data_IF_967617048148
#
_entry.id   IF_967617048148
#
_cell.length_a   1.000
_cell.length_b   1.000
_cell.length_c   1.000
_cell.angle_alpha   90.00
_cell.angle_beta   90.00
_cell.angle_gamma   90.00
#
_symmetry.space_group_name_H-M   'P 1'
#
loop_
_entity.id
_entity.type
_entity.pdbx_description
1 polymer ?
#
# COMPACT_ATOMS: atom_id res chain seq x y z
N UNK A 1 0.31 -7.51 35.67
CA UNK A 1 0.80 -8.47 34.61
C UNK A 1 1.29 -7.99 33.54
N UNK A 2 2.32 -8.77 33.29
CA UNK A 2 3.05 -8.42 31.65
C UNK A 2 1.91 -8.77 30.27
N UNK A 3 2.46 -7.72 29.31
CA UNK A 3 2.18 -7.88 28.26
C UNK A 3 2.40 -9.55 27.63
N UNK A 4 2.91 -10.52 27.95
CA UNK A 4 4.06 -11.72 27.68
C UNK A 4 2.94 -12.37 28.85
N UNK A 5 2.09 -12.48 29.72
CA UNK A 5 1.55 -12.87 30.81
C UNK A 5 0.11 -12.93 30.22
N UNK A 6 -0.68 -11.84 29.45
CA UNK A 6 -1.81 -11.40 28.79
C UNK A 6 -1.95 -12.47 27.22
N UNK A 7 -0.80 -12.21 26.89
CA UNK A 7 -0.60 -13.40 25.39
C UNK A 7 -0.48 -14.52 25.57
N UNK A 8 0.15 -14.97 27.26
CA UNK A 8 -0.02 -16.82 27.48
C UNK A 8 -0.98 -17.20 28.13
N UNK A 9 -1.94 -16.37 28.60
CA UNK A 9 -3.57 -16.51 29.35
C UNK A 9 -4.44 -16.88 27.79
N UNK A 10 -4.19 -15.91 26.95
CA UNK A 10 -5.45 -15.36 26.04
C UNK A 10 -5.09 -17.27 25.06
N UNK A 11 -3.79 -18.66 25.25
CA UNK A 11 -3.46 -18.92 24.64
C UNK A 11 -4.47 -20.26 25.32
N UNK A 12 -5.18 -20.03 26.92
CA UNK A 12 -5.49 -21.37 26.97
C UNK A 12 -6.94 -21.39 27.37
N UNK A 13 -7.62 -20.57 26.17
CA UNK A 13 -9.11 -20.96 25.96
C UNK A 13 -9.31 -22.12 25.18
N UNK A 14 -9.47 -23.05 26.09
CA UNK A 14 -10.32 -24.53 25.51
C UNK A 14 -11.06 -24.30 24.19
N UNK A 15 -10.55 -23.78 22.63
CA UNK A 15 -11.17 -24.04 21.69
C UNK A 15 -11.56 -24.85 21.37
N UNK A 16 -12.86 -26.00 20.86
CA UNK A 16 -12.86 -26.46 19.96
C UNK A 16 -12.35 -26.13 18.72
N UNK A 17 -11.47 -26.88 17.63
CA UNK A 17 -10.85 -26.41 16.56
C UNK A 17 -11.81 -27.10 15.42
N UNK A 18 -12.80 -26.27 14.98
CA UNK A 18 -13.08 -25.76 14.04
C UNK A 18 -12.48 -24.99 12.71
N UNK A 19 -11.84 -26.33 11.75
CA UNK A 19 -10.98 -25.29 11.22
C UNK A 19 -11.57 -25.49 9.69
N UNK A 20 -11.92 -23.92 9.32
CA UNK A 20 -12.95 -23.80 7.98
C UNK A 20 -11.82 -24.30 7.00
N UNK A 21 -11.93 -25.02 6.21
CA UNK A 21 -11.52 -25.75 5.52
C UNK A 21 -12.35 -25.03 3.92
N UNK A 22 -11.39 -24.99 3.05
CA UNK A 22 -11.84 -24.83 1.30
C UNK A 22 -11.08 -25.58 0.59
N UNK A 23 -11.70 -26.14 -0.61
CA UNK A 23 -11.14 -26.77 -1.53
C UNK A 23 -10.11 -26.74 -1.70
N UNK A 24 -9.72 -24.97 -1.86
CA UNK A 24 -8.16 -24.88 -2.28
C UNK A 24 -7.10 -24.62 -1.23
N UNK A 25 -7.86 -24.66 0.34
CA UNK A 25 -6.90 -24.06 1.46
C UNK A 25 -7.71 -24.39 2.66
N UNK A 26 -7.13 -24.09 3.34
CA UNK A 26 -7.47 -24.11 5.16
C UNK A 26 -7.70 -23.02 5.83
N UNK A 27 -8.17 -21.99 5.54
CA UNK A 27 -8.08 -20.75 5.73
C UNK A 27 -6.68 -19.65 5.63
N UNK A 28 -5.80 -20.94 5.49
CA UNK A 28 -4.27 -20.06 5.86
C UNK A 28 -4.26 -18.91 4.66
N UNK A 29 -3.52 -18.06 5.21
CA UNK A 29 -3.37 -16.71 4.96
C UNK A 29 -1.40 -16.71 4.85
N UNK A 30 -0.44 -17.30 3.78
CA UNK A 30 0.89 -16.83 4.21
C UNK A 30 1.47 -15.80 3.80
N UNK A 31 2.37 -14.85 4.14
CA UNK A 31 2.95 -13.62 3.85
C UNK A 31 4.70 -13.97 3.77
N UNK A 32 4.67 -14.26 2.20
CA UNK A 32 5.84 -13.97 2.00
C UNK A 32 7.01 -12.90 1.29
N UNK A 33 7.31 -12.37 2.39
CA UNK A 33 7.79 -10.88 2.87
C UNK A 33 8.95 -10.81 1.31
N UNK A 34 8.98 -11.24 0.44
CA UNK A 34 10.42 -11.13 -0.40
C UNK A 34 9.50 -10.61 -1.72
N UNK A 35 8.34 -10.60 -2.21
CA UNK A 35 7.82 -9.76 -3.08
C UNK A 35 7.89 -8.25 -2.98
N UNK A 36 8.21 -7.63 -1.75
CA UNK A 36 8.69 -6.34 -1.33
C UNK A 36 9.75 -6.07 -1.82
N UNK A 37 10.79 -6.93 -1.78
CA UNK A 37 11.99 -6.89 -2.33
C UNK A 37 12.29 -6.63 -3.91
N UNK A 38 11.17 -6.74 -4.98
CA UNK A 38 11.20 -6.50 -5.93
C UNK A 38 11.21 -4.62 -5.89
N UNK A 39 11.76 -4.19 -6.85
CA UNK A 39 11.70 -2.50 -7.33
C UNK A 39 10.84 -2.12 -7.94
N UNK A 40 10.17 -3.17 -8.73
CA UNK A 40 8.89 -2.94 -9.53
C UNK A 40 7.87 -2.93 -8.79
N UNK A 41 7.19 -4.13 -7.93
CA UNK A 41 6.59 -4.28 -6.95
C UNK A 41 6.48 -3.41 -5.68
N UNK A 42 7.87 -2.77 -5.18
CA UNK A 42 7.86 -1.35 -4.08
C UNK A 42 7.42 -0.45 -4.84
N UNK A 43 7.61 -0.02 -6.06
CA UNK A 43 7.56 1.14 -6.59
C UNK A 43 5.74 0.79 -7.16
N UNK A 44 5.09 -0.33 -7.44
CA UNK A 44 3.81 -0.11 -7.61
C UNK A 44 2.63 0.25 -6.24
N UNK A 45 2.98 0.16 -5.40
CA UNK A 45 2.46 -0.04 -3.89
C UNK A 45 2.87 0.87 -3.27
N UNK A 46 3.97 2.09 -3.44
CA UNK A 46 4.32 2.83 -3.12
C UNK A 46 3.05 4.25 -2.64
N UNK A 47 2.36 4.35 -3.88
CA UNK A 47 1.17 5.44 -4.29
C UNK A 47 0.16 5.24 -2.67
N UNK A 48 -0.17 3.43 -3.24
CA UNK A 48 -1.25 2.90 -2.33
C UNK A 48 -1.33 3.17 -0.88
N UNK A 49 -0.04 3.21 -0.18
CA UNK A 49 0.68 2.68 0.97
C UNK A 49 0.61 4.50 1.53
N UNK A 50 1.51 5.26 0.77
CA UNK A 50 1.26 6.44 1.14
C UNK A 50 0.29 7.37 1.03
N UNK A 51 -0.74 7.01 0.36
CA UNK A 51 -2.37 7.91 0.30
C UNK A 51 -2.57 6.87 1.79
N UNK A 52 -2.75 5.81 2.11
CA UNK A 52 -3.00 5.49 3.43
C UNK A 52 -3.16 6.07 4.47
N UNK A 53 -1.34 6.23 4.70
CA UNK A 53 -0.79 6.80 5.59
C UNK A 53 -1.07 7.87 5.88
N UNK A 54 -1.59 8.91 4.90
CA UNK A 54 -1.95 10.20 4.88
C UNK A 54 -3.56 10.43 5.60
N UNK A 55 -4.41 9.26 5.44
CA UNK A 55 -5.42 9.02 6.15
C UNK A 55 -5.50 9.92 7.48
N UNK A 56 -6.73 10.96 8.02
CA UNK A 56 -6.51 11.30 9.29
C UNK A 56 -7.57 10.77 9.72
N UNK A 57 -7.46 10.15 10.87
CA UNK A 57 -8.72 9.48 12.06
C UNK A 57 -9.10 10.25 12.45
N UNK A 58 -10.41 10.16 13.11
CA UNK A 58 -11.00 11.20 13.61
C UNK A 58 -12.16 10.48 14.71
N UNK A 59 -12.39 10.69 15.62
CA UNK A 59 -13.28 10.20 16.57
C UNK A 59 -14.23 10.85 16.29
N UNK A 60 -15.46 10.91 16.18
CA UNK A 60 -17.28 11.64 16.22
C UNK A 60 -17.98 11.10 16.76
N UNK A 61 -18.56 12.11 17.60
CA UNK A 61 -19.48 11.70 18.51
C UNK A 61 -21.10 12.72 17.98
N UNK A 62 -21.93 11.77 17.07
CA UNK A 62 -23.26 12.50 16.64
C UNK A 62 -24.37 12.43 18.25
N UNK A 63 -24.67 13.71 18.25
CA UNK A 63 -25.74 13.81 19.09
C UNK A 63 -26.72 14.53 18.70
N UNK A 64 -27.90 14.33 19.41
CA UNK A 64 -29.12 15.30 19.03
C UNK A 64 -29.37 16.16 20.04
N UNK A 65 -29.01 17.94 20.42
CA UNK A 65 -29.31 19.10 20.64
C UNK A 65 -30.36 19.48 20.36
N UNK A 66 -31.77 19.89 20.94
CA UNK A 66 -32.82 20.56 20.98
C UNK A 66 -33.35 20.10 19.44
N UNK A 67 -33.59 18.65 19.26
CA UNK A 67 -33.84 18.62 17.94
C UNK A 67 -32.75 18.91 16.46
N UNK A 68 -31.59 19.57 16.72
CA UNK A 68 -30.84 19.98 15.74
C UNK A 68 -29.63 18.96 16.17
N UNK A 69 -29.39 18.17 15.32
CA UNK A 69 -28.20 16.96 15.36
C UNK A 69 -26.47 18.05 15.24
N UNK A 70 -26.27 17.96 16.43
CA UNK A 70 -24.16 18.51 16.86
C UNK A 70 -23.75 17.43 16.85
N UNK A 71 -22.49 17.44 16.01
CA UNK A 71 -20.84 16.84 16.11
C UNK A 71 -20.16 17.48 16.72
N UNK A 72 -19.81 16.50 17.62
CA UNK A 72 -18.62 16.83 18.40
C UNK A 72 -17.11 15.63 17.99
N UNK A 73 -16.06 16.20 17.69
CA UNK A 73 -15.12 15.98 17.30
C UNK A 73 -13.47 15.61 18.10
N UNK A 74 -13.40 14.50 17.96
CA UNK A 74 -12.55 14.01 18.92
C UNK A 74 -13.05 14.17 20.00
N UNK A 75 -14.26 13.89 21.01
CA UNK A 75 -14.88 14.35 22.41
C UNK A 75 -13.53 13.15 23.30
N UNK A 76 -12.86 12.38 23.28
CA UNK A 76 -12.17 11.70 23.89
C UNK A 76 -10.72 12.15 23.73
N UNK A 77 -10.23 12.44 24.57
CA UNK A 77 -8.84 12.98 24.20
C UNK A 77 -8.06 11.29 24.25
N UNK A 78 -8.45 10.42 24.73
CA UNK A 78 -7.67 8.70 25.22
C UNK A 78 -8.02 8.41 23.45
N UNK A 79 -9.12 8.19 23.34
CA UNK A 79 -9.23 7.66 21.57
C UNK A 79 -8.31 8.39 20.72
N UNK A 80 -8.02 9.81 20.71
CA UNK A 80 -7.63 10.57 19.66
C UNK A 80 -6.13 9.93 20.09
N UNK A 81 -5.59 10.11 21.29
CA UNK A 81 -4.45 9.63 21.35
C UNK A 81 -3.93 8.50 21.28
N UNK A 82 -4.83 7.53 21.19
CA UNK A 82 -4.31 5.76 20.55
C UNK A 82 -4.11 6.32 18.83
N UNK A 83 -5.01 7.03 18.34
CA UNK A 83 -5.16 6.81 16.74
C UNK A 83 -4.31 7.56 16.24
N UNK A 84 -3.68 8.70 17.23
CA UNK A 84 -2.10 9.58 17.02
C UNK A 84 -0.97 8.52 16.96
N UNK A 85 -0.93 8.06 18.15
CA UNK A 85 0.17 7.18 19.14
C UNK A 85 -0.42 5.89 19.11
N UNK A 86 -0.55 4.80 18.21
CA UNK A 86 -1.01 3.29 18.53
C UNK A 86 -0.35 2.79 19.49
N UNK A 87 1.01 3.06 19.13
CA UNK A 87 2.08 2.21 20.02
C UNK A 87 3.36 2.86 20.42
N UNK A 88 4.36 2.62 21.05
CA UNK A 88 5.29 2.70 21.64
C UNK A 88 6.10 3.11 20.46
N UNK A 89 6.01 2.56 19.40
CA UNK A 89 7.38 2.01 18.16
C UNK A 89 6.93 2.93 17.02
N UNK A 90 5.68 3.36 16.97
CA UNK A 90 5.10 4.23 15.80
C UNK A 90 3.86 5.46 15.91
N UNK A 91 3.93 6.26 14.57
CA UNK A 91 3.03 7.02 14.78
C UNK A 91 2.01 6.13 13.84
N UNK A 92 1.13 7.20 13.64
CA UNK A 92 -0.31 6.55 13.46
C UNK A 92 -0.05 6.46 11.99
N UNK A 93 0.61 7.45 11.51
CA UNK A 93 1.05 7.38 9.73
C UNK A 93 1.53 5.96 9.75
N UNK A 94 2.87 6.09 10.36
CA UNK A 94 3.74 4.58 10.07
C UNK A 94 2.72 3.60 10.25
N UNK A 95 2.30 3.09 11.58
CA UNK A 95 1.07 2.48 11.31
C UNK A 95 -0.29 1.87 10.01
N UNK A 96 -0.40 3.12 9.90
CA UNK A 96 -1.28 3.00 8.43
C UNK A 96 -0.90 2.73 7.69
N UNK A 97 0.54 3.33 7.35
CA UNK A 97 1.23 2.51 6.07
C UNK A 97 1.79 1.19 6.06
N UNK A 98 1.71 0.80 7.30
CA UNK A 98 1.91 -0.88 7.52
C UNK A 98 1.07 -1.17 6.99
N UNK A 99 0.08 -1.23 7.81
CA UNK A 99 -1.12 -2.01 7.85
C UNK A 99 -1.65 -2.02 5.86
N UNK A 100 -1.48 -1.07 5.15
CA UNK A 100 -1.58 -0.88 3.81
C UNK A 100 -0.58 -1.64 3.02
N UNK A 101 0.38 -1.75 3.33
CA UNK A 101 1.61 -2.49 2.97
C UNK A 101 1.16 -3.98 3.21
N UNK A 102 0.57 -4.42 3.90
CA UNK A 102 0.24 -5.77 4.46
C UNK A 102 -0.90 -6.11 3.72
N UNK A 103 -1.72 -5.20 3.04
CA UNK A 103 -3.44 -5.68 3.11
C UNK A 103 -2.94 -5.75 1.29
N UNK A 104 -2.45 -4.43 0.87
CA UNK A 104 -2.56 -4.91 -0.68
C UNK A 104 -1.29 -5.90 -0.86
N UNK A 105 -0.87 -6.55 0.05
CA UNK A 105 0.19 -7.79 -0.73
C UNK A 105 -0.26 -8.71 -0.48
N UNK A 106 -0.99 -8.89 1.15
CA UNK A 106 -1.39 -10.14 1.86
C UNK A 106 -2.97 -10.32 1.55
N UNK A 107 -3.30 -9.83 1.20
CA UNK A 107 -4.85 -9.68 0.92
C UNK A 107 -5.42 -9.15 2.07
N UNK A 108 -4.80 -9.56 3.37
CA UNK A 108 -5.42 -8.97 4.84
C UNK A 108 -4.02 -8.08 5.48
N UNK A 109 -4.97 -7.26 6.81
CA UNK A 109 -3.62 -6.70 7.45
C UNK A 109 -4.61 -6.71 9.03
N UNK A 110 -3.68 -7.47 9.94
CA UNK A 110 -4.27 -7.34 11.09
C UNK A 110 -3.31 -6.43 12.21
N UNK A 111 -4.43 -6.14 12.74
CA UNK A 111 -4.01 -5.65 14.32
C UNK A 111 -4.34 -5.85 16.00
N UNK A 112 -3.71 -6.09 17.01
CA UNK A 112 -3.91 -6.47 17.86
C UNK A 112 -4.36 -5.33 18.60
N UNK A 113 -5.60 -5.41 19.64
CA UNK A 113 -5.85 -4.35 20.31
C UNK A 113 -5.51 -4.75 21.69
N UNK A 114 -4.50 -4.34 22.49
CA UNK A 114 -4.21 -4.67 23.71
C UNK A 114 -4.98 -3.77 24.83
N UNK A 115 -5.98 -4.66 25.77
CA UNK A 115 -6.52 -3.76 26.36
C UNK A 115 -6.29 -3.91 28.10
N UNK A 116 -6.62 -2.63 28.78
CA UNK A 116 -6.49 -2.54 30.61
C UNK A 116 -6.89 -3.83 30.90
N UNK A 117 -6.79 -3.45 32.20
CA UNK A 117 -7.79 -4.26 33.17
C UNK A 117 -9.21 -4.19 33.02
N UNK A 118 -9.86 -2.91 32.42
CA UNK A 118 -10.84 -2.50 32.37
C UNK A 118 -11.90 -2.36 31.32
N UNK A 119 -10.78 -3.19 30.06
CA UNK A 119 -11.37 -3.46 29.40
C UNK A 119 -10.99 -2.46 28.08
N UNK A 120 -10.42 -0.81 28.62
CA UNK A 120 -9.70 -0.07 27.35
C UNK A 120 -8.98 -0.12 26.35
N UNK A 121 -9.05 -0.16 25.20
CA UNK A 121 -8.00 0.16 24.57
C UNK A 121 -6.94 0.65 24.78
N UNK A 122 -5.39 0.09 25.04
CA UNK A 122 -4.38 0.58 25.68
C UNK A 122 -3.53 0.94 24.22
N UNK A 123 -3.48 -0.06 23.34
CA UNK A 123 -2.01 0.04 22.40
C UNK A 123 -3.05 -1.05 21.64
N UNK A 124 -2.29 -0.16 20.07
CA UNK A 124 -2.76 -1.26 18.62
C UNK A 124 -1.57 -1.80 18.33
N UNK A 125 -1.36 -2.99 17.95
CA UNK A 125 -0.04 -3.53 17.49
C UNK A 125 -0.51 -4.29 16.16
N UNK A 126 0.31 -3.78 15.29
CA UNK A 126 0.08 -4.35 13.56
C UNK A 126 0.78 -5.99 13.68
N UNK A 127 -0.08 -7.39 13.86
CA UNK A 127 0.32 -8.54 13.32
C UNK A 127 1.14 -8.34 12.52
N UNK A 128 2.67 -9.13 12.69
CA UNK A 128 3.26 -9.83 11.36
C UNK A 128 3.32 -11.13 11.53
N UNK A 129 2.01 -11.85 11.28
CA UNK A 129 2.20 -13.56 10.74
C UNK A 129 2.55 -13.60 9.34
N UNK A 130 3.59 -14.96 9.32
CA UNK A 130 3.64 -15.85 7.74
C UNK A 130 2.39 -16.52 8.04
N UNK A 131 1.72 -16.78 8.98
CA UNK A 131 0.45 -17.96 8.50
C UNK A 131 -0.66 -17.55 10.07
N UNK A 132 -1.86 -17.37 9.12
CA UNK A 132 -3.21 -16.74 10.30
C UNK A 132 -4.50 -18.10 9.64
N UNK A 133 -4.95 -18.77 10.62
CA UNK A 133 -5.89 -19.79 10.32
C UNK A 133 -7.37 -19.28 11.28
N UNK A 134 -8.42 -19.50 10.79
CA UNK A 134 -9.31 -19.09 11.56
C UNK A 134 -10.23 -20.29 12.68
N UNK A 135 -10.44 -20.01 13.79
CA UNK A 135 -11.12 -20.90 14.45
C UNK A 135 -12.01 -20.48 15.30
N UNK A 136 -13.13 -21.78 15.71
CA UNK A 136 -14.37 -21.40 15.92
C UNK A 136 -14.17 -22.33 17.93
N UNK A 137 -14.65 -20.90 18.69
CA UNK A 137 -14.98 -21.58 19.93
C UNK A 137 -16.81 -22.21 19.88
N UNK A 138 -16.67 -23.65 20.93
CA UNK A 138 -17.92 -24.16 20.91
C UNK A 138 -19.35 -23.15 20.87
N UNK A 139 -19.11 -22.00 21.58
CA UNK A 139 -19.92 -20.79 21.44
C UNK A 139 -20.12 -19.99 19.88
N UNK A 140 -19.34 -20.87 19.02
CA UNK A 140 -19.19 -19.73 17.99
C UNK A 140 -18.46 -18.80 17.80
N UNK A 141 -18.07 -18.68 18.84
CA UNK A 141 -17.33 -17.22 18.67
C UNK A 141 -15.79 -17.29 17.66
N UNK A 142 -15.42 -16.62 16.85
CA UNK A 142 -14.59 -16.54 15.98
C UNK A 142 -12.62 -16.07 16.53
N UNK A 143 -12.08 -17.29 16.42
CA UNK A 143 -10.51 -16.64 16.80
C UNK A 143 -9.57 -16.78 15.78
N UNK A 144 -8.65 -15.87 15.97
CA UNK A 144 -7.67 -15.98 14.54
C UNK A 144 -6.29 -16.51 15.66
N UNK A 145 -5.71 -17.71 14.79
CA UNK A 145 -4.28 -18.17 15.70
C UNK A 145 -3.23 -17.64 14.20
N UNK A 146 -2.08 -17.03 14.90
CA UNK A 146 -1.17 -16.27 14.14
C UNK A 146 -0.17 -17.28 14.57
N UNK A 147 0.70 -17.78 13.36
CA UNK A 147 2.01 -18.09 13.26
C UNK A 147 2.70 -16.81 12.86
N UNK A 148 4.02 -16.72 13.72
CA UNK A 148 4.83 -15.62 13.35
C UNK A 148 6.02 -16.35 12.99
N UNK A 149 7.02 -15.68 12.65
CA UNK A 149 8.26 -15.98 11.68
C UNK A 149 9.46 -17.04 12.65
N UNK A 150 9.13 -16.26 13.55
CA UNK A 150 9.84 -17.04 15.12
C UNK A 150 9.11 -18.67 15.51
N UNK A 151 8.39 -18.72 14.47
CA UNK A 151 7.77 -20.45 15.07
C UNK A 151 6.83 -20.52 16.05
N UNK A 152 6.05 -19.19 16.58
CA UNK A 152 5.66 -18.89 17.80
C UNK A 152 4.37 -18.95 17.67
N UNK A 153 3.11 -19.56 17.96
CA UNK A 153 1.65 -19.50 17.63
C UNK A 153 1.21 -18.78 18.81
N UNK A 154 0.14 -18.06 18.41
CA UNK A 154 -0.71 -16.86 19.47
C UNK A 154 -2.25 -17.46 19.18
N UNK A 155 -3.35 -16.99 19.80
CA UNK A 155 -4.55 -17.46 19.43
C UNK A 155 -5.59 -16.53 19.81
N UNK A 156 -5.88 -15.31 19.01
CA UNK A 156 -6.42 -14.08 20.02
C UNK A 156 -8.00 -14.17 19.29
N UNK A 157 -8.95 -13.63 20.32
CA UNK A 157 -10.81 -13.62 19.83
C UNK A 157 -10.52 -12.54 19.06
N UNK A 158 -11.51 -12.79 18.23
CA UNK A 158 -11.85 -11.31 17.20
C UNK A 158 -12.03 -10.25 17.40
N UNK A 159 -12.97 -10.10 18.54
CA UNK A 159 -12.88 -8.67 19.22
C UNK A 159 -12.15 -7.89 19.59
N UNK A 160 -10.39 -9.13 19.61
CA UNK A 160 -9.66 -8.23 19.44
C UNK A 160 -8.86 -7.84 18.84
N UNK A 161 -8.82 -8.16 17.55
CA UNK A 161 -8.16 -8.09 16.34
C UNK A 161 -9.32 -7.35 15.12
N UNK A 162 -8.54 -6.32 14.79
CA UNK A 162 -8.98 -5.43 13.93
C UNK A 162 -8.94 -5.84 12.74
N UNK A 163 -9.43 -6.75 11.28
CA UNK A 163 -9.04 -7.54 10.17
C UNK A 163 -9.44 -6.41 9.33
N UNK A 164 -8.55 -6.01 8.07
CA UNK A 164 -8.79 -5.64 6.74
C UNK A 164 -8.48 -6.74 5.95
N UNK A 165 -9.58 -6.55 5.08
CA UNK A 165 -9.55 -7.53 4.31
C UNK A 165 -9.70 -6.77 2.57
N UNK A 166 -8.94 -7.70 2.00
CA UNK A 166 -9.10 -7.38 0.04
C UNK A 166 -9.25 -8.43 -0.46
N UNK A 167 -10.30 -8.44 -2.05
CA UNK A 167 -10.45 -9.28 -2.95
C UNK A 167 -10.81 -10.59 -2.01
N UNK A 168 -11.84 -11.30 -2.38
CA UNK A 168 -12.63 -12.04 -0.92
C UNK A 168 -12.59 -13.44 -2.42
N UNK A 169 -12.61 -14.18 -2.27
CA UNK A 169 -12.95 -15.34 -3.42
C UNK A 169 -12.66 -16.40 -2.90
N UNK A 170 -12.17 -17.06 -2.14
CA UNK A 170 -11.64 -18.29 -1.65
C UNK A 170 -12.18 -18.72 -0.14
N UNK A 171 -12.18 -18.09 0.53
CA UNK A 171 -12.65 -17.82 2.15
C UNK A 171 -13.43 -16.70 2.87
N UNK A 172 -14.55 -17.14 3.10
CA UNK A 172 -15.58 -16.50 4.14
C UNK A 172 -14.97 -15.47 4.97
N UNK A 173 -13.69 -15.79 5.46
CA UNK A 173 -12.86 -14.94 6.64
C UNK A 173 -11.67 -14.15 6.18
N UNK A 174 -10.78 -14.79 4.99
CA UNK A 174 -10.07 -14.10 4.99
C UNK A 174 -10.29 -13.85 3.34
N UNK A 175 -9.39 -12.11 2.96
CA UNK A 175 -9.21 -12.03 2.15
C UNK A 175 -7.75 -12.63 0.90
N UNK A 176 -8.34 -13.07 -0.28
CA UNK A 176 -7.22 -13.88 -1.05
C UNK A 176 -5.21 -13.19 -1.28
N UNK A 177 -4.56 -13.31 -1.30
CA UNK A 177 -3.14 -12.99 -1.10
C UNK A 177 -3.32 -12.86 -2.78
N UNK A 178 -2.44 -11.41 -3.24
CA UNK A 178 -2.01 -11.97 -4.58
C UNK A 178 -0.66 -11.97 -4.77
N UNK A 179 0.15 -12.73 -3.85
CA UNK A 179 1.34 -13.43 -4.24
C UNK A 179 1.44 -14.38 -5.32
N UNK A 180 0.14 -15.01 -5.08
CA UNK A 180 0.51 -16.39 -6.32
C UNK A 180 0.71 -15.94 -7.92
N UNK A 181 -0.47 -14.49 -7.87
CA UNK A 181 -0.35 -13.98 -9.18
C UNK A 181 0.43 -12.94 -9.36
N UNK A 182 1.05 -12.57 -8.76
CA UNK A 182 2.56 -11.77 -8.68
C UNK A 182 3.83 -12.82 -8.98
N UNK A 183 3.81 -14.22 -8.10
CA UNK A 183 4.81 -15.03 -8.61
C UNK A 183 4.92 -15.04 -9.62
N UNK A 184 3.76 -15.34 -10.38
CA UNK A 184 4.04 -15.68 -11.88
C UNK A 184 5.00 -14.59 -13.04
N UNK A 185 4.63 -12.87 -12.94
CA UNK A 185 5.28 -12.27 -12.80
C UNK A 185 6.33 -12.08 -12.55
N UNK A 186 7.20 -12.04 -11.68
CA UNK A 186 8.35 -12.04 -10.87
C UNK A 186 9.39 -12.67 -11.47
N UNK A 187 8.80 -14.09 -11.82
CA UNK A 187 9.71 -15.22 -12.01
C UNK A 187 9.88 -14.74 -13.81
N UNK A 188 9.24 -14.10 -14.19
CA UNK A 188 9.76 -13.73 -16.09
C UNK A 188 10.13 -12.28 -15.55
N UNK A 189 10.33 -11.39 -14.58
CA UNK A 189 11.05 -10.08 -14.33
C UNK A 189 12.63 -10.82 -13.88
N UNK A 190 12.56 -11.54 -12.94
CA UNK A 190 13.93 -11.82 -12.56
C UNK A 190 14.73 -12.87 -13.50
N UNK A 191 14.16 -13.58 -14.33
CA UNK A 191 14.58 -14.26 -15.46
C UNK A 191 14.85 -13.99 -16.56
N UNK A 192 14.40 -12.54 -16.71
CA UNK A 192 14.71 -11.48 -17.71
C UNK A 192 15.89 -11.01 -17.49
N UNK A 193 15.34 -10.44 -16.29
CA UNK A 193 16.87 -9.65 -15.52
C UNK A 193 18.31 -10.47 -15.05
N UNK A 194 18.04 -11.69 -14.88
CA UNK A 194 19.54 -12.55 -15.36
C UNK A 194 19.68 -13.23 -16.86
N UNK A 195 19.03 -12.63 -17.75
CA UNK A 195 19.20 -12.60 -19.14
C UNK A 195 20.23 -11.58 -19.56
N UNK A 196 19.46 -10.99 -18.97
CA UNK A 196 20.46 -9.57 -19.52
C UNK A 196 21.80 -9.37 -18.65
N UNK A 197 21.66 -9.62 -17.47
CA UNK A 197 22.71 -9.68 -16.68
C UNK A 197 23.93 -10.47 -16.79
N UNK A 198 23.36 -11.86 -17.76
CA UNK A 198 24.13 -12.71 -18.34
C UNK A 198 24.79 -12.14 -19.85
N UNK A 199 23.96 -11.63 -20.73
CA UNK A 199 24.33 -11.06 -21.86
C UNK A 199 25.64 -10.25 -21.87
N UNK A 200 24.95 -8.77 -20.54
CA UNK A 200 26.36 -8.09 -20.80
C UNK A 200 27.84 -9.11 -20.06
N UNK A 201 27.35 -9.71 -18.99
CA UNK A 201 28.42 -10.38 -18.67
C UNK A 201 28.98 -11.40 -19.53
N UNK A 202 28.33 -11.69 -20.41
CA UNK A 202 29.07 -12.68 -21.84
C UNK A 202 29.21 -12.16 -22.79
N UNK A 203 28.89 -10.67 -23.38
CA UNK A 203 29.27 -9.45 -23.98
C UNK A 203 30.82 -9.86 -24.35
N UNK A 204 31.52 -9.96 -23.47
CA UNK A 204 33.55 -10.46 -23.24
C UNK A 204 33.69 -11.90 -23.15
N UNK A 205 32.88 -12.66 -23.64
CA UNK A 205 32.76 -14.23 -23.92
C UNK A 205 32.87 -15.05 -25.03
N UNK A 206 33.43 -15.65 -26.15
CA UNK A 206 34.26 -16.02 -26.70
C UNK A 206 33.63 -15.73 -28.33
N UNK A 207 33.80 -14.45 -29.12
CA UNK A 207 33.14 -14.53 -29.73
C UNK A 207 33.58 -14.76 -31.48
N UNK A 208 35.10 -15.89 -30.97
CA UNK A 208 35.65 -16.66 -32.36
C UNK A 208 36.58 -18.17 -31.89
N UNK A 209 35.67 -18.52 -32.96
CA UNK A 209 36.20 -20.52 -32.83
C UNK A 209 37.40 -20.08 -33.64
N UNK A 210 38.46 -20.45 -32.83
CA UNK A 210 40.05 -20.50 -33.36
C UNK A 210 40.40 -22.27 -34.19
N UNK A 211 40.45 -22.52 -35.22
CA UNK A 211 40.77 -23.85 -35.64
C UNK A 211 41.67 -23.74 -36.16
N UNK A 212 43.11 -25.08 -35.81
CA UNK A 212 43.96 -25.07 -36.40
C UNK A 212 44.29 -25.94 -37.39
N UNK A 213 45.03 -26.22 -38.75
CA UNK A 213 45.34 -27.11 -39.46
C UNK A 213 45.76 -28.35 -38.83
N UNK A 214 46.50 -28.38 -37.90
CA UNK A 214 47.95 -28.86 -37.26
C UNK A 214 47.46 -29.29 -35.74
N UNK A 215 47.28 -30.36 -35.26
CA UNK A 215 47.25 -30.92 -34.49
C UNK A 215 47.98 -30.00 -33.29
N UNK A 216 47.96 -29.10 -32.45
CA UNK A 216 48.90 -28.21 -31.41
C UNK A 216 48.59 -29.19 -29.64
N UNK A 217 49.91 -28.63 -29.10
CA UNK A 217 49.68 -29.34 -27.76
C UNK A 217 48.81 -28.29 -27.01
N UNK A 218 48.00 -28.58 -25.79
CA UNK A 218 47.34 -27.28 -25.26
C UNK A 218 48.13 -26.94 -24.79
N UNK A 219 49.11 -26.35 -24.32
CA UNK A 219 49.77 -24.76 -23.99
C UNK A 219 50.09 -24.37 -24.79
N UNK A 220 50.37 -24.85 -26.34
CA UNK A 220 50.37 -24.33 -27.70
C UNK A 220 48.98 -23.45 -28.76
N UNK A 221 47.83 -24.05 -27.77
CA UNK A 221 46.93 -23.43 -28.32
C UNK A 221 46.60 -21.93 -27.28
N UNK A 222 46.66 -22.80 -25.83
CA UNK A 222 46.06 -21.38 -25.02
C UNK A 222 47.03 -20.12 -25.07
N UNK A 223 48.68 -20.33 -25.68
CA UNK A 223 49.08 -19.29 -26.10
C UNK A 223 48.94 -18.35 -27.29
N UNK A 224 48.52 -19.56 -28.05
CA UNK A 224 48.02 -18.55 -29.70
C UNK A 224 46.63 -18.03 -29.30
N UNK A 225 45.80 -18.60 -28.69
CA UNK A 225 44.93 -17.78 -28.41
C UNK A 225 44.51 -16.61 -27.52
N UNK A 226 45.49 -16.22 -26.54
CA UNK A 226 46.02 -15.46 -25.96
C UNK A 226 46.29 -14.06 -26.72
N UNK A 227 47.51 -14.62 -27.52
CA UNK A 227 48.16 -13.54 -28.86
C UNK A 227 46.89 -13.00 -29.57
N UNK A 228 46.43 -14.31 -30.29
CA UNK A 228 44.90 -13.80 -31.06
C UNK A 228 44.12 -12.58 -30.66
N UNK A 229 43.83 -13.14 -28.96
CA UNK A 229 42.50 -12.07 -27.97
C UNK A 229 43.66 -10.64 -28.04
N UNK A 230 44.86 -10.79 -28.11
CA UNK A 230 45.92 -9.52 -27.62
C UNK A 230 46.21 -8.76 -29.05
N UNK A 231 46.65 -9.12 -29.86
CA UNK A 231 46.67 -8.70 -31.46
C UNK A 231 44.78 -8.30 -31.55
N UNK A 232 43.80 -8.69 -31.84
CA UNK A 232 42.46 -8.63 -32.11
C UNK A 232 41.62 -8.18 -31.63
N UNK A 233 41.24 -8.31 -30.17
CA UNK A 233 40.17 -8.29 -29.26
C UNK A 233 40.02 -6.94 -28.58
N UNK A 234 41.65 -6.18 -28.40
CA UNK A 234 41.42 -4.90 -27.69
C UNK A 234 41.01 -3.87 -28.46
N UNK A 235 40.37 -2.86 -27.41
CA UNK A 235 39.99 -1.48 -27.87
C UNK A 235 40.85 -0.59 -28.54
N UNK A 236 41.91 -1.01 -28.19
CA UNK A 236 43.21 0.02 -28.55
C UNK A 236 43.25 -0.41 -30.07
N UNK A 237 43.01 -1.44 -30.55
CA UNK A 237 43.56 -1.86 -32.05
C UNK A 237 42.43 -1.65 -32.99
N UNK A 238 42.26 -0.31 -32.96
CA UNK A 238 40.85 0.02 -33.79
C UNK A 238 40.83 0.12 -35.45
N UNK A 239 41.76 -0.83 -36.11
CA UNK A 239 41.63 -0.97 -37.69
C UNK A 239 40.95 -1.63 -38.13
N UNK A 240 39.99 -2.71 -37.41
CA UNK A 240 39.01 -3.81 -37.76
C UNK A 240 39.17 -4.33 -38.59
N UNK A 241 40.63 -4.76 -39.24
CA UNK A 241 41.16 -5.57 -40.18
C UNK A 241 42.04 -6.68 -39.11
N UNK A 242 41.77 -8.36 -39.32
CA UNK A 242 42.56 -9.18 -38.74
C UNK A 242 43.34 -9.58 -39.63
N UNK A 243 44.60 -10.16 -40.14
CA UNK A 243 45.42 -10.81 -40.75
C UNK A 243 45.65 -12.02 -40.28
N UNK A 244 44.82 -13.36 -40.72
CA UNK A 244 45.10 -14.75 -39.91
C UNK A 244 46.08 -15.34 -41.24
N UNK A 245 46.95 -16.23 -40.65
CA UNK A 245 47.71 -17.21 -41.16
C UNK A 245 46.92 -18.53 -42.29
N UNK A 246 47.33 -19.10 -43.10
CA UNK A 246 46.60 -20.21 -43.90
C UNK A 246 46.65 -21.53 -42.80
N UNK A 247 47.31 -21.35 -41.65
CA UNK A 247 47.46 -22.51 -40.76
C UNK A 247 46.58 -22.31 -39.57
N UNK A 248 45.56 -21.29 -39.81
CA UNK A 248 44.22 -20.95 -38.49
C UNK A 248 43.06 -20.51 -39.33
N UNK A 249 41.71 -20.97 -39.29
CA UNK A 249 40.29 -20.56 -39.48
C UNK A 249 40.07 -19.55 -38.21
N UNK A 250 39.66 -18.78 -38.43
CA UNK A 250 38.69 -18.13 -37.00
C UNK A 250 37.47 -17.45 -37.78
N UNK A 251 36.32 -18.45 -37.03
CA UNK A 251 35.42 -18.53 -37.25
C UNK A 251 34.31 -17.55 -35.79
N UNK A 252 33.84 -16.63 -36.76
CA UNK A 252 32.89 -15.97 -35.50
C UNK A 252 31.81 -16.51 -35.15
N UNK A 253 31.78 -16.62 -34.00
CA UNK A 253 30.45 -17.87 -33.32
C UNK A 253 29.53 -16.78 -32.87
N UNK A 254 28.49 -16.59 -33.57
CA UNK A 254 27.05 -15.87 -33.80
C UNK A 254 26.29 -16.59 -32.34
N UNK A 255 26.83 -15.96 -30.84
CA UNK A 255 26.01 -16.52 -29.84
C UNK A 255 24.50 -15.68 -29.93
N UNK A 256 23.85 -16.50 -30.04
CA UNK A 256 22.29 -15.94 -30.27
C UNK A 256 22.43 -15.97 -28.90
N UNK A 257 22.45 -14.83 -28.20
CA UNK A 257 21.85 -14.61 -26.94
C UNK A 257 20.50 -13.74 -27.06
N UNK A 258 19.43 -14.60 -26.43
CA UNK A 258 18.35 -14.18 -26.59
C UNK A 258 17.99 -12.84 -25.17
N UNK A 259 18.53 -11.81 -25.88
CA UNK A 259 17.82 -10.30 -25.07
C UNK A 259 16.69 -9.77 -25.20
N UNK A 260 15.88 -10.36 -24.23
CA UNK A 260 14.55 -9.62 -23.87
C UNK A 260 14.35 -8.40 -24.48
N UNK A 261 12.98 -8.62 -25.55
CA UNK A 261 12.53 -7.07 -26.06
C UNK A 261 11.97 -6.21 -25.42
N UNK A 262 12.35 -4.78 -25.34
CA UNK A 262 12.03 -3.84 -24.05
C UNK A 262 10.55 -3.83 -24.15
N UNK A 263 9.84 -3.97 -25.55
CA UNK A 263 7.90 -3.90 -25.90
C UNK A 263 7.27 -5.37 -24.49
N UNK A 264 8.39 -6.26 -24.30
CA UNK A 264 8.49 -7.17 -23.93
C UNK A 264 8.25 -6.95 -22.10
N UNK A 265 9.41 -5.91 -21.64
CA UNK A 265 9.38 -5.77 -20.23
C UNK A 265 8.78 -4.62 -20.06
N UNK A 266 8.16 -4.34 -20.73
CA UNK A 266 7.24 -2.64 -20.12
C UNK A 266 5.59 -3.59 -20.06
N UNK A 267 5.55 -4.41 -21.07
CA UNK A 267 4.31 -5.10 -20.92
C UNK A 267 4.32 -6.18 -19.44
N UNK A 268 5.19 -6.46 -19.09
CA UNK A 268 5.15 -7.00 -17.70
C UNK A 268 5.52 -6.34 -16.65
N UNK A 269 6.03 -5.43 -17.07
CA UNK A 269 5.45 -4.04 -15.77
C UNK A 269 4.20 -3.51 -15.95
N UNK A 270 3.34 -3.06 -17.14
CA UNK A 270 2.35 -3.01 -17.23
C UNK A 270 1.19 -3.91 -16.31
N UNK A 271 1.44 -5.06 -16.64
CA UNK A 271 1.00 -6.06 -15.79
C UNK A 271 0.94 -6.14 -14.39
N UNK A 272 2.10 -5.79 -14.14
CA UNK A 272 2.27 -5.80 -12.74
C UNK A 272 1.24 -4.77 -11.83
N UNK A 273 1.52 -3.49 -12.39
CA UNK A 273 1.09 -2.30 -12.49
C UNK A 273 -0.85 -2.95 -12.50
N UNK A 274 -1.29 -3.18 -13.21
CA UNK A 274 -2.55 -3.51 -13.58
C UNK A 274 -3.12 -4.63 -12.24
N UNK A 275 -2.20 -5.23 -11.70
CA UNK A 275 -2.46 -6.71 -10.95
C UNK A 275 -2.70 -5.56 -9.55
N UNK A 276 -1.86 -4.73 -9.17
CA UNK A 276 -1.96 -3.77 -8.52
C UNK A 276 -2.77 -3.04 -8.25
N UNK A 277 -3.60 -2.28 -9.68
CA UNK A 277 -4.66 -1.19 -9.98
C UNK A 277 -4.20 0.05 -9.24
N UNK A 278 -2.87 0.12 -10.63
CA UNK A 278 -1.97 1.37 -10.33
C UNK A 278 -1.29 1.06 -12.20
N UNK A 279 -1.17 2.78 -12.15
CA UNK A 279 -0.29 2.91 -13.74
C UNK A 279 1.21 3.67 -13.73
N UNK A 280 1.94 3.61 -14.63
CA UNK A 280 2.78 4.43 -14.59
C UNK A 280 2.96 5.67 -13.96
N UNK A 281 1.89 6.45 -14.78
CA UNK A 281 1.66 7.75 -14.18
C UNK A 281 1.52 7.93 -12.66
N UNK A 282 0.86 7.61 -12.27
CA UNK A 282 0.37 7.45 -10.47
C UNK A 282 1.90 7.07 -9.76
N UNK A 283 2.58 5.88 -10.36
CA UNK A 283 3.94 5.54 -9.37
C UNK A 283 4.98 6.67 -9.60
N UNK A 284 5.13 7.18 -11.15
CA UNK A 284 6.17 8.32 -11.00
C UNK A 284 5.59 10.12 -11.07
N UNK A 285 4.43 10.07 -10.03
CA UNK A 285 3.62 11.19 -9.72
C UNK A 285 3.73 12.13 -10.90
N UNK A 286 3.32 11.73 -11.95
CA UNK A 286 3.32 12.25 -13.11
C UNK A 286 1.68 12.24 -13.56
N UNK A 287 0.90 11.98 -12.62
CA UNK A 287 -0.57 12.42 -12.87
C UNK A 287 -0.78 13.67 -12.33
N UNK A 288 -2.12 13.29 -13.05
CA UNK A 288 -3.09 14.62 -13.21
C UNK A 288 -4.23 14.33 -12.10
N UNK A 289 -4.48 15.81 -11.33
CA UNK A 289 -5.96 15.71 -10.37
C UNK A 289 -6.75 15.20 -10.68
N UNK A 290 -7.20 14.67 -12.03
CA UNK A 290 -8.42 14.50 -12.20
C UNK A 290 -7.66 12.34 -12.14
N UNK A 291 -6.68 11.79 -12.96
CA UNK A 291 -6.15 10.48 -12.53
C UNK A 291 -5.77 10.42 -10.91
N UNK A 292 -5.08 10.90 -10.24
CA UNK A 292 -5.47 10.91 -8.68
C UNK A 292 -6.87 10.83 -8.08
N UNK A 293 -7.64 11.62 -8.68
CA UNK A 293 -9.15 11.21 -7.97
C UNK A 293 -9.94 10.00 -8.21
N UNK A 294 -9.59 9.70 -9.24
CA UNK A 294 -10.01 8.33 -9.85
C UNK A 294 -9.16 7.20 -9.20
N UNK A 295 -8.20 7.57 -8.99
CA UNK A 295 -7.47 6.14 -8.58
C UNK A 295 -7.79 5.98 -6.57
N UNK A 296 -7.91 7.11 -6.21
CA UNK A 296 -8.37 7.40 -5.01
C UNK A 296 -9.38 6.94 -4.65
N UNK A 297 -10.87 7.17 -5.27
CA UNK A 297 -11.93 7.01 -5.37
C UNK A 297 -12.11 5.22 -5.55
N UNK A 298 -11.20 4.70 -6.67
CA UNK A 298 -10.90 3.38 -6.63
C UNK A 298 -10.43 2.96 -5.69
N UNK A 299 -9.54 2.96 -5.22
CA UNK A 299 -8.30 2.36 -4.51
C UNK A 299 -8.33 2.62 -2.72
N UNK A 300 -8.16 3.81 -2.95
CA UNK A 300 -8.26 4.47 -1.48
C UNK A 300 -9.43 4.17 -0.88
N UNK A 301 -10.62 4.99 -0.96
CA UNK A 301 -11.98 5.32 -0.33
C UNK A 301 -12.20 3.73 0.04
N UNK A 302 -12.34 2.64 -0.65
CA UNK A 302 -13.07 1.54 -0.32
C UNK A 302 -12.51 1.19 1.00
N UNK A 303 -10.92 1.41 0.99
CA UNK A 303 -9.81 1.19 2.58
C UNK A 303 -10.22 2.05 3.47
N UNK A 304 -10.53 2.91 2.90
CA UNK A 304 -10.79 4.19 4.38
C UNK A 304 -12.07 3.74 4.55
N UNK A 305 -13.14 3.46 4.47
CA UNK A 305 -14.20 2.90 4.43
C UNK A 305 -14.24 2.09 5.40
N UNK A 306 -13.58 0.90 5.09
CA UNK A 306 -13.36 -0.20 5.80
C UNK A 306 -12.17 -0.06 6.84
N UNK A 307 -11.42 0.58 7.44
CA UNK A 307 -10.49 1.51 8.18
C UNK A 307 -11.78 2.04 9.37
N UNK A 308 -12.47 2.79 8.37
CA UNK A 308 -13.79 3.70 9.79
C UNK A 308 -14.16 2.69 10.66
N UNK A 309 -15.16 1.39 9.82
CA UNK A 309 -15.94 0.53 10.02
C UNK A 309 -15.26 -0.37 11.14
N UNK A 310 -14.21 -1.16 10.70
CA UNK A 310 -13.57 -2.14 11.49
C UNK A 310 -13.00 -1.13 13.06
N UNK A 311 -12.00 -0.18 12.72
CA UNK A 311 -11.78 0.52 14.06
C UNK A 311 -13.21 0.87 15.30
N UNK A 312 -14.16 1.53 14.17
CA UNK A 312 -15.42 1.85 15.17
C UNK A 312 -16.23 0.48 15.92
N UNK A 313 -16.04 -0.39 14.74
CA UNK A 313 -16.49 -1.84 15.71
C UNK A 313 -15.48 -2.61 16.65
N UNK A 314 -14.65 -2.31 16.56
CA UNK A 314 -13.16 -2.94 17.49
C UNK A 314 -13.43 -2.18 18.34
N UNK A 315 -12.62 -0.65 18.61
CA UNK A 315 -12.88 0.13 19.83
C UNK A 315 -14.05 0.27 20.33
N UNK A 316 -14.91 0.66 20.10
CA UNK A 316 -16.46 0.60 20.85
C UNK A 316 -17.36 -0.38 20.63
N UNK A 317 -17.64 -0.24 22.23
CA UNK A 317 -18.90 -1.55 22.08
C UNK A 317 -20.24 -0.88 21.75
N UNK A 318 -21.49 -2.31 21.45
CA UNK A 318 -22.47 -1.76 20.76
C UNK A 318 -23.15 -0.25 21.31
N UNK A 319 -23.00 -0.63 22.65
CA UNK A 319 -23.78 0.77 23.41
C UNK A 319 -23.24 2.06 22.85
N UNK A 320 -21.96 2.08 22.89
CA UNK A 320 -21.13 3.26 22.71
C UNK A 320 -21.55 3.49 21.30
N UNK A 321 -21.50 2.66 20.27
CA UNK A 321 -21.74 2.86 18.86
C UNK A 321 -23.14 3.34 18.92
N UNK A 322 -24.52 2.76 19.30
CA UNK A 322 -25.90 3.15 19.57
C UNK A 322 -26.10 4.48 20.10
N UNK A 323 -25.25 5.17 20.80
CA UNK A 323 -25.08 6.57 21.21
C UNK A 323 -24.15 7.49 20.21
N UNK A 324 -23.85 7.12 19.35
CA UNK A 324 -23.26 8.02 18.34
C UNK A 324 -21.93 7.79 18.25
N UNK A 325 -20.81 6.97 18.73
CA UNK A 325 -19.78 7.02 18.79
C UNK A 325 -19.18 6.62 17.45
N UNK A 326 -18.12 6.73 16.74
CA UNK A 326 -17.69 6.05 15.83
C UNK A 326 -16.41 6.63 15.47
N UNK A 327 -15.59 5.90 14.54
CA UNK A 327 -14.22 6.52 14.18
C UNK A 327 -14.32 6.88 12.73
N UNK A 328 -14.03 7.71 12.15
CA UNK A 328 -13.93 8.08 10.95
C UNK A 328 -12.55 8.45 10.37
N UNK A 329 -12.05 7.90 9.20
CA UNK A 329 -10.86 8.10 8.16
C UNK A 329 -10.99 9.13 7.50
N UNK A 330 -10.45 10.35 7.03
CA UNK A 330 -10.86 11.52 6.28
C UNK A 330 -9.27 11.05 5.40
N UNK A 331 -9.68 11.51 3.94
CA UNK A 331 -8.68 11.97 3.56
C UNK A 331 -8.60 13.30 3.48
N UNK A 332 -7.05 14.30 3.78
CA UNK A 332 -7.26 15.66 3.63
C UNK A 332 -7.89 15.81 2.53
N UNK A 333 -8.97 17.00 2.08
CA UNK A 333 -9.76 16.87 0.88
C UNK A 333 -8.94 17.70 0.12
N UNK A 334 -8.14 18.61 0.84
CA UNK A 334 -6.95 19.60 0.02
C UNK A 334 -5.88 19.26 -0.01
N UNK A 335 -5.07 18.32 0.73
CA UNK A 335 -3.85 17.82 0.25
C UNK A 335 -3.39 17.92 -1.11
N UNK A 336 -4.65 16.75 -1.60
CA UNK A 336 -4.10 16.38 -2.98
C UNK A 336 -4.65 17.55 -4.19
N UNK A 337 -5.88 19.07 -3.69
CA UNK A 337 -6.06 19.69 -4.64
C UNK A 337 -4.43 20.50 -4.66
N UNK A 338 -4.66 21.04 -6.43
CA UNK A 338 -3.72 22.22 -6.71
C UNK A 338 -3.84 23.47 -6.40
N UNK A 339 -3.04 24.21 -5.98
CA UNK A 339 -3.43 25.32 -5.33
C UNK A 339 -4.03 26.13 -6.26
N UNK A 340 -4.51 26.38 -7.56
CA UNK A 340 -5.71 26.33 -8.43
C UNK A 340 -6.90 26.22 -7.69
N UNK A 341 -7.29 25.13 -8.03
CA UNK A 341 -8.81 24.15 -6.71
C UNK A 341 -8.52 25.08 -5.54
N UNK A 342 -7.52 25.13 -4.78
CA UNK A 342 -8.16 25.70 -3.48
C UNK A 342 -8.35 26.95 -3.71
N UNK A 343 -7.68 28.01 -4.47
CA UNK A 343 -7.81 29.78 -4.90
C UNK A 343 -9.40 29.75 -5.06
N UNK A 344 -10.14 28.68 -6.31
CA UNK A 344 -11.67 28.30 -6.59
C UNK A 344 -12.11 28.22 -5.31
N UNK A 345 -11.68 27.72 -4.16
CA UNK A 345 -12.57 27.81 -2.96
C UNK A 345 -13.04 29.32 -2.49
N UNK A 346 -12.63 30.43 -2.89
CA UNK A 346 -12.74 31.60 -2.70
C UNK A 346 -14.00 31.76 -3.10
N UNK A 347 -14.76 31.34 -4.13
CA UNK A 347 -16.22 31.55 -4.45
C UNK A 347 -17.43 30.89 -3.74
N UNK A 348 -17.07 29.77 -2.88
CA UNK A 348 -17.74 29.01 -1.86
C UNK A 348 -17.47 30.14 -0.28
N UNK A 349 -17.04 30.27 -0.38
CA UNK A 349 -16.54 31.70 1.09
C UNK A 349 -17.91 32.71 1.10
N UNK A 350 -17.06 33.40 -0.65
CA UNK A 350 -17.83 34.35 -1.03
C UNK A 350 -19.75 34.14 -0.81
N UNK A 351 -20.05 32.74 -1.16
CA UNK A 351 -21.75 32.51 -1.05
C UNK A 351 -21.94 32.10 0.39
N UNK A 352 -20.90 32.11 1.44
CA UNK A 352 -21.55 31.52 2.78
C UNK A 352 -21.88 30.35 2.75
N UNK A 353 -21.24 29.18 2.01
CA UNK A 353 -21.14 27.99 1.66
C UNK A 353 -19.76 27.64 2.27
N UNK A 354 -18.69 27.98 2.23
CA UNK A 354 -17.64 28.14 3.42
C UNK A 354 -17.56 29.14 4.06
N UNK A 355 -16.68 28.77 5.04
CA UNK A 355 -16.64 29.87 6.59
C UNK A 355 -15.29 30.26 6.07
N UNK A 356 -14.64 31.52 6.73
CA UNK A 356 -12.91 32.18 6.17
C UNK A 356 -12.03 30.96 6.93
N UNK A 357 -12.62 30.60 8.06
CA UNK A 357 -11.39 29.67 8.47
C UNK A 357 -11.50 28.33 7.78
N UNK A 358 -12.51 27.73 7.32
CA UNK A 358 -12.47 26.65 7.11
C UNK A 358 -11.53 26.60 5.80
N UNK A 359 -11.50 27.23 4.82
CA UNK A 359 -10.70 28.39 3.88
C UNK A 359 -9.31 27.99 4.14
N UNK A 360 -9.16 28.82 5.20
CA UNK A 360 -7.72 29.00 5.96
C UNK A 360 -7.04 27.86 6.13
N UNK A 361 -7.84 26.97 7.26
CA UNK A 361 -7.19 25.41 7.51
C UNK A 361 -7.37 24.65 5.67
N UNK A 362 -7.46 25.01 4.51
CA UNK A 362 -7.07 24.59 3.16
C UNK A 362 -5.75 24.35 2.97
N UNK A 363 -5.62 25.72 3.76
CA UNK A 363 -3.98 26.32 3.60
C UNK A 363 -3.00 25.94 4.71
N UNK A 364 -3.40 25.48 5.95
CA UNK A 364 -2.77 25.37 6.83
C UNK A 364 -2.24 26.52 7.81
N UNK A 365 -3.53 27.43 7.21
CA UNK A 365 -3.18 29.05 8.33
C UNK A 365 -4.36 28.82 9.42
N UNK A 366 -3.48 29.16 10.43
CA UNK A 366 -4.14 29.90 11.58
C UNK A 366 -5.32 29.92 11.71
N UNK A 367 -6.56 30.14 12.64
CA UNK A 367 -7.66 30.31 12.55
C UNK A 367 -7.63 31.88 12.93
N UNK A 368 -9.10 33.17 12.31
CA UNK A 368 -8.94 34.05 12.32
C UNK A 368 -10.70 34.19 14.16
N UNK A 369 -10.08 35.14 14.75
CA UNK A 369 -11.23 35.68 15.31
C UNK A 369 -12.61 35.60 14.53
N UNK A 370 -13.90 35.45 14.94
CA UNK A 370 -14.92 35.74 14.00
C UNK A 370 -15.02 34.91 12.72
N UNK A 371 -14.01 34.26 12.31
CA UNK A 371 -13.70 33.31 10.68
C UNK A 371 -14.76 32.12 10.73
N UNK A 372 -15.15 31.83 11.72
CA UNK A 372 -16.49 30.76 11.77
C UNK A 372 -17.56 31.05 11.55
N UNK A 373 -17.89 32.42 11.18
CA UNK A 373 -18.90 32.86 11.49
C UNK A 373 -19.15 33.23 9.27
N UNK A 374 -20.36 32.48 8.68
CA UNK A 374 -20.62 32.12 6.79
C UNK A 374 -20.27 33.98 6.53
N UNK A 375 -19.95 34.39 5.81
CA UNK A 375 -19.48 35.64 5.23
C UNK A 375 -20.29 35.75 4.05
N UNK A 376 -21.24 36.76 3.50
CA UNK A 376 -21.77 36.81 2.40
C UNK A 376 -21.32 38.06 0.73
N UNK A 377 -20.86 38.45 0.35
CA UNK A 377 -20.88 39.71 -0.32
C UNK A 377 -21.88 40.10 -0.19
N UNK A 378 -21.73 41.42 -0.13
CA UNK A 378 -23.26 42.44 -0.19
C UNK A 378 -23.85 42.60 -1.57
N UNK A 379 -23.65 42.42 -2.58
CA UNK A 379 -24.45 41.82 -3.88
C UNK A 379 -25.31 40.64 -3.77
N UNK A 380 -25.34 39.64 -2.92
CA UNK A 380 -26.14 38.32 -3.13
C UNK A 380 -26.83 39.07 -2.27
N UNK A 381 -28.63 39.01 -3.18
CA UNK A 381 -29.34 39.03 -2.71
C UNK A 381 -29.88 37.34 -2.47
N UNK A 382 -30.55 37.19 -0.84
CA UNK A 382 -32.04 35.79 -0.79
C UNK A 382 -32.79 35.50 -2.05
N UNK A 383 -32.80 34.77 -2.23
CA UNK A 383 -34.37 34.48 -3.68
C UNK A 383 -35.66 34.62 -2.91
N UNK A 384 -35.75 34.86 -1.67
CA UNK A 384 -37.07 34.45 -0.63
C UNK A 384 -37.06 35.79 -0.01
N UNK A 385 -36.56 37.26 0.03
CA UNK A 385 -36.58 38.31 0.79
C UNK A 385 -37.92 39.30 -0.42
N UNK A 386 -38.71 39.68 0.65
CA UNK A 386 -40.03 40.31 -0.60
C UNK A 386 -39.25 41.48 -0.51
N UNK A 387 -39.35 41.65 -2.14
CA UNK A 387 -38.75 43.57 -1.99
C UNK A 387 -39.76 44.17 -1.47
N UNK A 388 -39.01 44.78 -0.55
CA UNK A 388 -39.62 46.36 0.24
C UNK A 388 -39.75 46.88 -0.71
N UNK A 389 -40.78 47.57 -0.78
CA UNK A 389 -41.63 48.25 -2.16
C UNK A 389 -41.13 49.69 -1.47
N UNK A 390 -40.17 50.28 -2.65
CA UNK A 390 -40.20 51.66 -2.12
C UNK A 390 -41.63 52.58 -1.99
N UNK A 391 -41.94 52.75 -1.02
CA UNK A 391 -43.05 53.95 -0.96
C UNK A 391 -42.36 55.07 -1.34
N UNK A 392 -42.89 55.43 -2.46
CA UNK A 392 -42.79 56.66 -2.92
C UNK A 392 -43.70 57.70 -2.27
N UNK A 393 -44.10 57.92 -1.29
CA UNK A 393 -45.05 58.75 -0.92
C UNK A 393 -44.50 60.33 -1.64
N UNK A 394 -46.12 60.82 -2.37
CA UNK A 394 -45.86 62.01 -2.91
C UNK A 394 -45.82 63.06 -1.77
#
# INVERSE_FOLDING_TARGET
MGIIDRIRDAGRTKVAAVQLMTEQGNGFYAWDGRLYRSDVVRSAIRPFVQAVGKLIPKEIYETEKNGERALEINPDAYIRFLLEEPNPYMSGQVFRERLAAQLILNGNAFVLILRDNGGLPQSMLPINAVAVQARYAENGALWHEFQLENGKVFTFPDADVIHLRRDFYENDVYGSPIAPALAQLMEIVTTTDQGIIKAVKNSAVIRWLLKFVKSLKPEDLEKRASEFAESFLRTENGTGVAAVDASMDAKEVNSHEYVPNAAQMDRTTQRIYALLSTNERIVTSLRTENEWNAYFDAQIEPVLLQLSAEFTRKLFSRRERAFGNRIVFEASAWDSANLSTKLALVALVDRGAMTPNEWRAAFNLAPLPGGDQPIRRLDTATVNEPKEQEDNGE
#
